data_IF_816219098086
#
_entry.id   IF_816219098086
#
_cell.length_a   1.000
_cell.length_b   1.000
_cell.length_c   1.000
_cell.angle_alpha   90.00
_cell.angle_beta   90.00
_cell.angle_gamma   90.00
#
_symmetry.space_group_name_H-M   'P 1'
#
loop_
_entity.id
_entity.type
_entity.pdbx_description
1 polymer ?
#
# COMPACT_ATOMS: atom_id res chain seq x y z
N UNK A 1 7.77 -13.68 2.32
CA UNK A 1 8.33 -12.81 1.78
C UNK A 1 7.68 -12.21 0.51
N UNK A 2 7.54 -13.71 -0.04
CA UNK A 2 6.44 -12.54 -1.45
C UNK A 2 5.29 -12.51 -0.92
N UNK A 3 4.50 -13.03 0.01
CA UNK A 3 3.02 -13.05 -0.19
C UNK A 3 2.96 -11.49 0.90
N UNK A 4 4.16 -11.49 1.86
CA UNK A 4 3.70 -10.02 2.29
C UNK A 4 4.42 -8.98 2.19
N UNK A 5 5.12 -9.14 0.79
CA UNK A 5 5.36 -8.03 -0.22
C UNK A 5 3.99 -7.72 -0.74
N UNK A 6 3.05 -8.70 -1.55
CA UNK A 6 2.40 -8.37 -1.94
C UNK A 6 0.94 -8.06 -1.72
N UNK A 7 1.13 -8.50 -0.08
CA UNK A 7 0.05 -8.09 0.72
C UNK A 7 0.10 -6.42 1.05
N UNK A 8 1.56 -5.96 1.29
CA UNK A 8 1.79 -4.72 1.08
C UNK A 8 1.37 -4.26 0.57
N UNK A 9 1.55 -4.50 -1.05
CA UNK A 9 1.46 -3.58 -2.28
C UNK A 9 -0.45 -3.81 -2.19
N UNK A 10 -1.18 -4.89 -1.86
CA UNK A 10 -2.64 -4.68 -1.95
C UNK A 10 -2.84 -3.55 -1.23
N UNK A 11 -2.68 -3.64 0.07
CA UNK A 11 -2.99 -2.64 1.12
C UNK A 11 -3.15 -0.89 0.56
N UNK A 12 -1.80 -0.81 -0.27
CA UNK A 12 -1.54 0.70 -0.95
C UNK A 12 -2.20 0.71 -1.92
N UNK A 13 -2.33 -0.28 -2.76
CA UNK A 13 -3.44 0.11 -4.07
C UNK A 13 -4.51 0.28 -3.40
N UNK A 14 -5.28 -0.37 -2.65
CA UNK A 14 -6.97 -0.94 -2.35
C UNK A 14 -6.61 0.76 -1.62
N UNK A 15 -6.19 1.38 -0.65
CA UNK A 15 -6.09 2.52 0.29
C UNK A 15 -5.50 3.48 -0.93
N UNK A 16 -5.18 3.73 -1.47
CA UNK A 16 -4.24 5.24 -2.66
C UNK A 16 -5.98 4.78 -3.45
N UNK A 17 -6.64 3.51 -3.89
CA UNK A 17 -7.69 3.86 -5.18
C UNK A 17 -9.02 4.74 -3.99
N UNK A 18 -9.27 4.12 -3.08
CA UNK A 18 -10.23 4.36 -1.59
C UNK A 18 -9.93 6.59 -1.36
N UNK A 19 -8.57 6.77 -1.84
CA UNK A 19 -8.33 7.92 -1.07
C UNK A 19 -8.46 8.75 -2.29
N UNK A 20 -8.36 8.38 -3.64
CA UNK A 20 -8.76 9.34 -4.99
C UNK A 20 -9.71 9.20 -5.35
N UNK A 21 -10.63 7.90 -5.33
CA UNK A 21 -12.20 8.08 -5.27
C UNK A 21 -13.01 9.03 -4.40
N UNK A 22 -12.42 8.95 -2.73
CA UNK A 22 -13.39 10.03 -1.89
C UNK A 22 -12.91 11.16 -2.29
N UNK A 23 -12.13 11.08 -2.98
CA UNK A 23 -11.24 12.82 -3.38
C UNK A 23 -11.94 13.29 -4.75
N UNK A 24 -12.36 12.73 -5.86
CA UNK A 24 -12.86 12.64 -6.87
C UNK A 24 -14.26 12.97 -6.64
N UNK A 25 -14.74 11.95 -5.83
CA UNK A 25 -16.42 11.93 -5.42
C UNK A 25 -16.58 13.36 -4.65
N UNK A 26 -15.83 14.49 -4.50
CA UNK A 26 -16.18 15.77 -3.78
C UNK A 26 -16.95 15.39 -2.39
N UNK A 27 -17.20 14.55 -1.63
CA UNK A 27 -18.10 14.02 -0.80
C UNK A 27 -17.90 14.88 0.38
N UNK A 28 -17.95 15.87 1.02
CA UNK A 28 -17.77 17.21 1.71
C UNK A 28 -18.78 16.68 3.04
N UNK A 29 -18.68 15.49 3.38
CA UNK A 29 -19.41 15.33 4.67
C UNK A 29 -17.87 14.72 5.62
N UNK A 30 -18.01 14.83 7.23
CA UNK A 30 -17.24 14.47 8.20
C UNK A 30 -16.47 12.89 8.12
N UNK A 31 -17.54 12.36 7.44
CA UNK A 31 -17.42 10.87 7.83
C UNK A 31 -15.98 10.40 6.28
N UNK A 32 -16.19 11.53 5.20
CA UNK A 32 -15.07 11.18 4.22
C UNK A 32 -13.65 11.63 4.46
N UNK A 33 -13.49 12.65 5.60
CA UNK A 33 -12.53 12.70 5.69
C UNK A 33 -11.96 12.02 6.75
N UNK A 34 -12.50 11.29 7.59
CA UNK A 34 -12.31 10.18 8.60
C UNK A 34 -11.71 8.63 7.84
N UNK A 35 -12.22 8.22 6.63
CA UNK A 35 -12.06 7.43 5.59
C UNK A 35 -10.60 7.96 4.65
N UNK A 36 -10.60 9.21 4.48
CA UNK A 36 -9.04 9.72 3.47
C UNK A 36 -8.37 9.24 4.73
N UNK A 37 -8.25 9.59 6.44
CA UNK A 37 -7.34 9.57 7.39
C UNK A 37 -7.10 8.13 7.41
N UNK A 38 -7.65 7.25 7.35
CA UNK A 38 -8.18 5.93 7.96
C UNK A 38 -6.52 5.11 6.34
N UNK A 39 -7.64 5.61 5.31
CA UNK A 39 -6.80 5.09 4.05
C UNK A 39 -5.13 5.93 3.97
N UNK A 40 -5.15 6.68 4.15
CA UNK A 40 -3.76 7.13 4.58
C UNK A 40 -2.94 6.80 5.44
N UNK A 41 -3.63 6.47 6.59
CA UNK A 41 -2.84 5.63 7.66
C UNK A 41 -2.48 3.96 7.44
N UNK A 42 -3.21 3.68 6.93
CA UNK A 42 -3.03 1.70 5.72
C UNK A 42 -2.06 2.01 4.36
N UNK A 43 -2.60 2.96 3.89
CA UNK A 43 -1.07 3.49 2.55
C UNK A 43 0.60 3.40 3.34
N UNK A 44 0.45 4.43 4.31
CA UNK A 44 1.76 4.47 5.25
C UNK A 44 1.95 2.96 5.63
N UNK A 45 1.37 2.38 6.01
CA UNK A 45 1.64 0.89 6.53
C UNK A 45 1.86 -0.36 5.58
N UNK A 46 0.68 0.18 4.77
CA UNK A 46 1.46 -0.92 3.51
C UNK A 46 3.11 -0.16 2.59
N UNK A 47 2.96 0.63 2.37
CA UNK A 47 4.55 1.41 2.18
C UNK A 47 5.34 0.66 2.97
N UNK A 48 5.30 0.66 4.59
CA UNK A 48 6.61 0.59 5.37
C UNK A 48 6.71 -0.92 5.22
N UNK A 49 5.39 -1.72 4.97
CA UNK A 49 5.83 -3.43 5.00
C UNK A 49 6.40 -3.40 3.67
N UNK A 50 6.10 -3.15 2.44
CA UNK A 50 7.02 -2.97 1.18
C UNK A 50 8.63 -2.82 1.18
N UNK A 51 8.84 -1.80 2.10
CA UNK A 51 10.13 -0.95 2.41
C UNK A 51 11.19 -2.26 3.08
N UNK A 52 10.02 -3.10 3.93
CA UNK A 52 10.80 -3.85 4.56
C UNK A 52 11.11 -5.41 4.33
N UNK A 53 9.99 -6.02 3.09
CA UNK A 53 10.20 -6.78 2.34
C UNK A 53 10.90 -6.43 0.94
N UNK A 54 11.19 -5.31 0.54
CA UNK A 54 12.02 -5.27 -1.33
C UNK A 54 13.27 -5.92 -0.81
N UNK A 55 13.92 -5.40 -0.04
CA UNK A 55 15.63 -5.91 0.02
C UNK A 55 15.79 -7.32 0.26
N UNK A 56 14.69 -7.99 0.91
CA UNK A 56 15.04 -9.38 0.68
C UNK A 56 14.42 -10.52 -0.47
N UNK A 57 13.18 -9.76 -1.10
CA UNK A 57 12.58 -9.80 -2.19
C UNK A 57 13.78 -10.25 -3.39
N UNK A 58 14.27 -8.78 -3.45
CA UNK A 58 15.30 -8.09 -4.60
C UNK A 58 16.53 -9.65 -4.62
N UNK A 59 17.12 -10.15 -2.93
CA UNK A 59 17.61 -10.85 -2.72
C UNK A 59 17.60 -12.44 -3.08
N UNK A 60 16.45 -12.78 -2.64
CA UNK A 60 15.99 -13.62 -3.04
C UNK A 60 15.48 -13.90 -4.75
N UNK A 61 15.16 -13.17 -5.51
CA UNK A 61 15.07 -12.94 -7.03
C UNK A 61 16.21 -13.17 -7.72
N UNK A 62 17.71 -12.27 -6.80
CA UNK A 62 18.86 -12.25 -7.64
C UNK A 62 19.42 -13.83 -7.73
N UNK A 63 18.87 -14.57 -6.35
CA UNK A 63 19.81 -15.92 -6.21
C UNK A 63 18.75 -16.93 -6.76
N UNK A 64 17.62 -16.54 -7.60
CA UNK A 64 16.82 -17.06 -8.83
C UNK A 64 17.24 -17.39 -9.83
N UNK A 65 18.51 -16.58 -10.49
CA UNK A 65 19.47 -16.60 -11.85
C UNK A 65 19.10 -15.65 -12.50
N UNK A 66 18.65 -14.37 -11.62
CA UNK A 66 19.09 -13.09 -12.36
C UNK A 66 20.27 -12.35 -12.06
N UNK A 67 21.49 -12.89 -12.27
CA UNK A 67 22.93 -12.59 -11.88
C UNK A 67 24.05 -13.05 -12.66
#
# INVERSE_FOLDING_TARGET
MILSFLIGALICLLSGSLTLLTLLASVKDANAEFVLLMSLIAFGFGAATIRVTAAPLLAWLAALGWG
#
